data_IF_372718029401
#
_entry.id   IF_372718029401
#
_cell.length_a   1.000
_cell.length_b   1.000
_cell.length_c   1.000
_cell.angle_alpha   90.00
_cell.angle_beta   90.00
_cell.angle_gamma   90.00
#
_symmetry.space_group_name_H-M   'P 1'
#
loop_
_entity.id
_entity.type
_entity.pdbx_description
1 polymer ?
#
# COMPACT_ATOMS: atom_id res chain seq x y z
N UNK A 1 2.76 -1.20 -29.50
CA UNK A 1 1.70 -1.77 -28.91
C UNK A 1 2.25 -2.21 -27.45
N UNK A 2 1.68 -2.04 -26.38
CA UNK A 2 2.45 -1.96 -24.95
C UNK A 2 0.84 -1.70 -24.26
N UNK A 3 1.40 -1.69 -23.18
CA UNK A 3 0.36 -1.24 -21.90
C UNK A 3 1.23 -0.44 -20.59
N UNK A 4 0.67 0.62 -19.83
CA UNK A 4 0.98 1.52 -19.19
C UNK A 4 0.25 1.76 -17.85
N UNK A 5 1.00 1.07 -17.03
CA UNK A 5 0.07 1.08 -15.49
C UNK A 5 0.67 2.59 -14.59
N UNK A 6 -0.22 3.55 -14.33
CA UNK A 6 -0.36 4.54 -13.79
C UNK A 6 -0.82 4.39 -11.99
N UNK A 7 0.22 4.22 -11.22
CA UNK A 7 -0.28 3.42 -9.87
C UNK A 7 -0.47 5.11 -9.11
N UNK A 8 -1.41 5.69 -8.07
CA UNK A 8 -1.50 6.36 -7.87
C UNK A 8 -1.91 7.99 -8.56
N UNK A 9 -2.67 7.56 -9.84
CA UNK A 9 -3.15 8.42 -10.26
C UNK A 9 -3.84 9.91 -9.68
N UNK A 10 -4.44 9.94 -8.40
CA UNK A 10 -4.98 10.69 -7.64
C UNK A 10 -4.07 12.08 -7.49
N UNK A 11 -2.87 11.31 -7.22
CA UNK A 11 -1.33 11.98 -6.71
C UNK A 11 -0.74 13.03 -7.84
N UNK A 12 -1.19 12.96 -9.33
CA UNK A 12 -0.82 13.57 -10.82
C UNK A 12 -0.90 14.89 -9.90
N UNK A 13 -0.17 15.68 -10.11
CA UNK A 13 -0.08 17.02 -10.36
C UNK A 13 -1.36 17.69 -11.59
N UNK A 14 -2.05 18.68 -11.53
CA UNK A 14 -2.65 19.29 -12.48
C UNK A 14 -1.91 19.75 -13.80
N UNK A 15 -0.50 20.16 -13.79
CA UNK A 15 0.22 19.95 -14.85
C UNK A 15 0.15 18.80 -15.60
N UNK A 16 0.24 17.48 -14.98
CA UNK A 16 0.43 16.10 -15.73
C UNK A 16 -0.83 15.69 -16.06
N UNK A 17 -1.78 15.75 -15.27
CA UNK A 17 -3.12 15.72 -15.71
C UNK A 17 -3.59 16.34 -16.92
N UNK A 18 -3.05 17.61 -17.18
CA UNK A 18 -3.17 18.39 -18.51
C UNK A 18 -2.54 17.08 -19.97
N UNK A 19 -1.29 16.99 -19.27
CA UNK A 19 -0.63 16.02 -20.34
C UNK A 19 -0.96 14.98 -20.47
N UNK A 20 -1.69 14.02 -19.54
CA UNK A 20 -1.96 12.90 -20.10
C UNK A 20 -3.91 12.98 -20.57
N UNK A 21 -3.90 14.24 -20.19
CA UNK A 21 -5.55 14.13 -21.39
C UNK A 21 -4.78 14.30 -22.49
N UNK A 22 -4.00 15.18 -23.08
CA UNK A 22 -3.66 15.51 -24.45
C UNK A 22 -3.14 13.98 -24.99
N UNK A 23 -2.47 13.20 -23.90
CA UNK A 23 -2.03 11.90 -24.38
C UNK A 23 -3.00 11.13 -25.09
N UNK A 24 -4.04 10.94 -24.23
CA UNK A 24 -5.07 9.90 -24.58
C UNK A 24 -6.06 10.61 -25.55
N UNK A 25 -5.85 11.86 -25.85
CA UNK A 25 -7.06 12.69 -27.27
C UNK A 25 -6.54 11.86 -28.49
N UNK A 26 -4.68 12.32 -28.39
CA UNK A 26 -4.11 12.31 -29.50
C UNK A 26 -2.92 10.92 -29.44
N UNK A 27 -2.48 10.40 -29.14
CA UNK A 27 -1.91 9.14 -28.78
C UNK A 27 -0.80 9.42 -29.04
N UNK A 28 0.51 11.04 -28.62
CA UNK A 28 1.35 11.23 -28.72
C UNK A 28 1.68 12.33 -27.51
N UNK A 29 3.12 12.32 -27.62
CA UNK A 29 3.96 13.35 -26.51
C UNK A 29 5.20 13.40 -26.67
N UNK A 30 5.37 14.58 -26.09
CA UNK A 30 7.22 14.85 -26.32
C UNK A 30 7.56 14.69 -24.82
N UNK A 31 9.03 14.24 -25.01
CA UNK A 31 10.31 13.81 -23.87
C UNK A 31 10.24 15.51 -23.49
N UNK A 32 10.62 15.46 -22.20
CA UNK A 32 10.64 17.03 -21.73
C UNK A 32 12.46 16.61 -22.12
N UNK A 33 12.36 18.37 -22.49
CA UNK A 33 12.94 19.27 -23.19
C UNK A 33 13.49 18.72 -24.57
N UNK A 34 12.59 17.91 -25.29
CA UNK A 34 12.44 17.47 -26.75
C UNK A 34 11.17 18.25 -27.01
N UNK A 35 11.17 18.75 -28.71
CA UNK A 35 10.37 19.19 -29.92
C UNK A 35 9.92 18.42 -30.45
N UNK A 36 10.79 17.22 -30.58
CA UNK A 36 9.78 16.11 -31.50
C UNK A 36 8.87 15.50 -30.52
N UNK A 37 7.63 15.27 -31.21
CA UNK A 37 6.64 14.80 -30.67
C UNK A 37 6.81 13.23 -31.10
N UNK A 38 6.43 12.21 -30.44
CA UNK A 38 6.23 10.89 -30.58
C UNK A 38 4.53 9.95 -30.69
N UNK A 39 4.25 9.36 -31.63
CA UNK A 39 2.73 8.89 -31.61
C UNK A 39 3.57 7.18 -30.82
N UNK A 40 2.41 6.90 -30.11
CA UNK A 40 2.56 5.72 -29.80
C UNK A 40 1.14 5.22 -29.12
N UNK A 41 1.02 3.75 -29.67
CA UNK A 41 -0.20 2.95 -29.39
C UNK A 41 0.12 2.03 -28.27
N UNK A 42 -0.85 2.28 -27.38
CA UNK A 42 -0.83 1.80 -25.63
C UNK A 42 -1.72 1.78 -24.80
N UNK A 43 -2.26 0.67 -24.31
CA UNK A 43 -3.41 0.79 -23.30
C UNK A 43 -2.89 1.28 -21.68
N UNK A 44 -4.11 1.86 -21.56
CA UNK A 44 -3.90 2.57 -20.01
C UNK A 44 -4.48 1.73 -18.86
N UNK A 45 -3.86 1.28 -18.24
CA UNK A 45 -4.14 0.95 -17.01
C UNK A 45 -3.95 1.86 -16.02
N UNK A 46 -4.83 2.08 -14.95
CA UNK A 46 -4.45 3.27 -13.96
C UNK A 46 -5.37 2.60 -12.45
N UNK A 47 -4.32 3.04 -11.61
CA UNK A 47 -5.23 2.72 -9.78
C UNK A 47 -5.19 3.90 -8.88
N UNK A 48 -5.99 3.89 -8.07
CA UNK A 48 -6.08 5.19 -6.73
C UNK A 48 -6.16 3.98 -5.58
N UNK A 49 -5.95 4.95 -4.61
CA UNK A 49 -6.80 4.10 -3.49
C UNK A 49 -7.67 5.94 -3.04
N UNK A 50 -7.47 6.77 -3.41
CA UNK A 50 -8.61 8.14 -3.41
C UNK A 50 -9.36 7.98 -4.57
N UNK A 51 -11.01 8.65 -3.70
CA UNK A 51 -12.28 8.87 -4.49
C UNK A 51 -11.79 10.02 -5.62
N UNK A 52 -11.52 9.30 -6.82
CA UNK A 52 -11.83 10.11 -8.05
C UNK A 52 -12.88 11.38 -8.20
N UNK A 53 -14.25 10.82 -7.77
CA UNK A 53 -15.33 11.30 -8.04
C UNK A 53 -15.54 12.61 -6.69
N UNK A 54 -15.05 12.66 -5.53
CA UNK A 54 -14.71 13.45 -4.87
C UNK A 54 -13.58 14.48 -5.05
N UNK A 55 -12.41 13.85 -5.18
CA UNK A 55 -11.78 14.67 -6.12
C UNK A 55 -11.73 16.29 -7.24
N UNK A 56 -12.13 15.26 -7.48
CA UNK A 56 -13.25 16.06 -8.89
C UNK A 56 -13.83 17.36 -8.41
N UNK A 57 -15.27 16.63 -7.59
CA UNK A 57 -15.90 17.61 -6.72
C UNK A 57 -14.98 18.69 -5.72
N UNK A 58 -14.00 18.49 -5.38
CA UNK A 58 -12.98 19.61 -4.70
C UNK A 58 -11.99 20.40 -5.77
N UNK A 59 -11.83 20.09 -7.09
CA UNK A 59 -10.84 20.45 -8.22
C UNK A 59 -9.84 20.32 -7.78
N UNK A 60 -9.32 19.80 -7.31
CA UNK A 60 -8.16 18.77 -7.34
C UNK A 60 -7.60 17.86 -8.57
N UNK A 61 -8.57 17.25 -9.43
CA UNK A 61 -8.85 16.68 -10.17
C UNK A 61 -9.64 16.89 -11.36
N UNK A 62 -9.35 16.36 -12.53
CA UNK A 62 -9.69 17.24 -13.94
C UNK A 62 -10.86 16.56 -14.17
N UNK A 63 -12.32 16.72 -14.01
CA UNK A 63 -13.10 16.29 -14.57
C UNK A 63 -13.28 15.49 -16.13
N UNK A 64 -12.55 16.05 -16.99
CA UNK A 64 -12.73 15.48 -18.66
C UNK A 64 -11.53 14.22 -18.25
N UNK A 65 -10.73 14.22 -16.93
CA UNK A 65 -9.72 13.12 -17.14
C UNK A 65 -10.35 12.02 -16.22
N UNK A 66 -11.33 11.97 -15.31
CA UNK A 66 -12.06 11.43 -14.51
C UNK A 66 -13.10 10.72 -15.96
N UNK A 67 -13.71 11.08 -16.30
CA UNK A 67 -14.34 10.64 -17.51
C UNK A 67 -13.99 9.87 -18.37
N UNK A 68 -12.81 9.78 -19.30
CA UNK A 68 -11.96 9.08 -20.04
C UNK A 68 -11.07 7.99 -19.24
N UNK A 69 -11.05 8.11 -17.84
CA UNK A 69 -10.50 6.88 -17.17
C UNK A 69 -11.88 5.85 -16.71
N UNK A 70 -12.57 6.54 -16.32
CA UNK A 70 -14.03 5.99 -15.62
C UNK A 70 -14.68 4.90 -16.72
N UNK A 71 -14.07 4.40 -17.64
CA UNK A 71 -14.81 3.89 -18.82
C UNK A 71 -14.96 2.54 -18.28
N UNK A 72 -14.00 2.00 -17.52
CA UNK A 72 -14.02 0.43 -16.87
C UNK A 72 -13.49 0.34 -15.40
N UNK A 73 -14.13 0.68 -14.07
CA UNK A 73 -13.76 0.34 -12.69
C UNK A 73 -13.67 -0.92 -12.46
N UNK A 74 -12.69 -1.47 -12.14
CA UNK A 74 -12.69 -2.41 -11.22
C UNK A 74 -12.24 -1.99 -9.46
N UNK A 75 -13.44 -2.69 -8.61
CA UNK A 75 -13.03 -2.18 -7.36
C UNK A 75 -12.46 -3.55 -6.99
N UNK A 76 -10.76 -3.44 -6.36
CA UNK A 76 -10.65 -4.53 -5.80
C UNK A 76 -11.21 -4.34 -3.96
N UNK A 77 -11.63 -5.40 -3.82
CA UNK A 77 -12.24 -5.45 -2.11
C UNK A 77 -11.14 -5.62 -1.07
N UNK A 78 -10.86 -5.03 0.03
CA UNK A 78 -10.25 -5.35 1.49
C UNK A 78 -10.09 -6.72 1.57
N UNK A 79 -8.54 -7.04 2.03
CA UNK A 79 -8.43 -8.73 2.13
C UNK A 79 -9.69 -8.95 3.43
N UNK A 80 -9.91 -8.64 4.20
CA UNK A 80 -10.92 -8.76 5.18
C UNK A 80 -12.15 -9.66 4.43
N UNK A 81 -12.73 -8.96 3.44
CA UNK A 81 -13.70 -9.15 2.83
C UNK A 81 -13.28 -10.69 1.89
N UNK A 82 -11.92 -10.76 2.28
CA UNK A 82 -12.05 -12.08 1.08
C UNK A 82 -10.81 -13.49 2.34
N UNK A 83 -11.64 -13.58 3.57
CA UNK A 83 -11.11 -14.30 4.50
C UNK A 83 -10.59 -15.64 3.98
N UNK A 84 -11.21 -16.66 2.63
CA UNK A 84 -10.68 -17.78 2.53
C UNK A 84 -9.47 -17.19 1.32
N UNK A 85 -8.82 -16.17 0.77
CA UNK A 85 -7.61 -15.76 0.32
C UNK A 85 -6.78 -15.72 1.48
N UNK A 86 -7.00 -15.46 2.71
CA UNK A 86 -6.04 -15.29 3.77
C UNK A 86 -4.94 -16.26 3.91
N UNK A 87 -4.91 -17.64 4.21
CA UNK A 87 -4.72 -18.90 3.92
C UNK A 87 -3.90 -19.01 3.21
N UNK A 88 -4.94 -18.82 2.03
CA UNK A 88 -3.41 -19.30 0.34
C UNK A 88 -2.64 -18.45 0.67
N UNK A 89 -2.82 -16.99 0.83
CA UNK A 89 -1.59 -15.90 -0.01
C UNK A 89 -0.80 -16.12 1.44
N UNK A 90 -1.27 -16.20 2.44
CA UNK A 90 -0.22 -16.59 3.74
C UNK A 90 0.96 -17.69 3.80
N UNK A 91 0.26 -18.84 3.17
CA UNK A 91 1.11 -20.13 2.87
C UNK A 91 1.79 -19.61 1.41
N UNK A 92 1.55 -18.97 0.09
CA UNK A 92 2.11 -18.30 -0.75
C UNK A 92 3.45 -17.28 -0.21
N UNK A 93 3.14 -16.36 0.38
CA UNK A 93 4.21 -15.39 0.66
C UNK A 93 4.79 -16.63 1.92
N UNK A 94 4.70 -17.21 2.66
CA UNK A 94 5.80 -18.11 3.41
C UNK A 94 6.94 -18.99 2.40
N UNK A 95 6.13 -19.90 1.57
CA UNK A 95 7.27 -20.59 0.60
C UNK A 95 8.33 -19.87 -0.21
N UNK A 96 7.29 -18.43 -0.69
CA UNK A 96 8.36 -17.43 -1.38
C UNK A 96 9.50 -16.95 -0.09
N UNK A 97 9.35 -16.27 0.90
CA UNK A 97 10.20 -16.06 1.45
C UNK A 97 10.99 -17.21 2.21
N UNK A 98 10.97 -18.50 2.06
CA UNK A 98 12.08 -19.32 2.37
C UNK A 98 12.58 -19.34 1.52
N UNK A 99 11.95 -19.40 0.04
CA UNK A 99 13.07 -20.04 -0.93
C UNK A 99 14.31 -18.26 -1.44
N UNK A 100 13.38 -16.95 -0.85
CA UNK A 100 14.61 -15.96 -1.35
C UNK A 100 15.32 -15.72 -0.08
N UNK A 101 15.24 -16.27 1.23
CA UNK A 101 16.32 -16.46 2.21
C UNK A 101 17.43 -17.88 1.97
N UNK A 102 17.09 -18.55 1.11
CA UNK A 102 17.46 -20.09 0.91
C UNK A 102 17.65 -21.02 1.86
N UNK A 103 16.18 -20.82 2.47
CA UNK A 103 16.13 -21.89 3.94
C UNK A 103 15.13 -22.71 3.48
N UNK A 104 15.19 -24.27 4.31
CA UNK A 104 13.57 -25.29 4.20
C UNK A 104 12.59 -24.60 4.11
N UNK A 105 11.45 -25.44 3.64
CA UNK A 105 10.20 -24.71 3.17
C UNK A 105 9.60 -24.40 4.80
N UNK A 106 8.69 -23.98 4.99
CA UNK A 106 8.29 -23.78 6.77
C UNK A 106 7.01 -23.59 6.32
N UNK A 107 6.16 -24.33 7.50
CA UNK A 107 4.76 -24.27 7.19
C UNK A 107 4.31 -23.50 8.39
N UNK A 108 3.18 -22.66 8.22
CA UNK A 108 2.00 -22.25 9.46
C UNK A 108 1.22 -23.32 10.27
N UNK A 109 1.88 -23.53 11.35
CA UNK A 109 1.01 -23.92 12.26
C UNK A 109 -0.30 -23.79 12.91
N UNK A 110 -1.70 -25.03 13.07
CA UNK A 110 -2.97 -24.53 13.04
C UNK A 110 -3.37 -23.37 14.40
N UNK A 111 -2.37 -23.69 14.73
CA UNK A 111 -2.85 -22.44 15.81
C UNK A 111 -2.95 -20.86 15.20
N UNK A 112 -2.22 -20.47 13.96
CA UNK A 112 -2.37 -19.59 13.57
C UNK A 112 -3.25 -19.16 12.88
N UNK A 113 -4.22 -19.94 12.27
CA UNK A 113 -5.44 -19.95 11.52
C UNK A 113 -6.37 -18.86 12.17
N UNK A 114 -6.64 -19.07 13.37
CA UNK A 114 -7.36 -18.81 13.89
C UNK A 114 -7.04 -16.62 13.77
N UNK A 115 -6.11 -16.36 14.31
CA UNK A 115 -5.36 -14.80 14.14
C UNK A 115 -5.51 -14.67 13.36
N UNK A 116 -4.82 -15.10 11.96
CA UNK A 116 -4.71 -14.47 10.80
C UNK A 116 -6.26 -14.48 10.42
N UNK A 117 -7.05 -14.80 10.28
CA UNK A 117 -8.59 -15.04 9.84
C UNK A 117 -9.48 -13.91 10.77
N UNK A 118 -9.21 -13.84 11.97
CA UNK A 118 -9.35 -12.79 12.90
C UNK A 118 -9.13 -11.93 13.32
N UNK A 119 -8.21 -10.98 12.15
CA UNK A 119 -7.48 -9.92 11.94
C UNK A 119 -8.24 -8.61 10.66
N UNK A 120 -8.27 -7.57 10.92
CA UNK A 120 -8.86 -6.45 9.93
C UNK A 120 -7.97 -6.27 8.66
N UNK A 121 -6.67 -6.61 8.76
CA UNK A 121 -5.65 -6.30 7.58
C UNK A 121 -5.87 -4.65 7.26
N UNK A 122 -5.97 -3.85 7.90
CA UNK A 122 -5.64 -2.44 7.66
C UNK A 122 -4.75 -1.79 6.01
N UNK A 123 -3.68 -2.77 6.59
CA UNK A 123 -2.44 -2.54 4.97
C UNK A 123 -2.73 -3.80 4.52
N UNK A 124 -4.15 -4.33 4.40
CA UNK A 124 -4.32 -5.52 3.09
C UNK A 124 -3.21 -6.72 3.07
N UNK A 125 -2.86 -7.30 1.82
CA UNK A 125 -2.06 -7.59 0.93
C UNK A 125 -0.53 -7.63 1.86
N UNK A 126 -0.33 -6.55 1.64
CA UNK A 126 1.07 -6.01 1.83
C UNK A 126 1.36 -6.26 3.55
N UNK A 127 0.36 -5.99 4.31
CA UNK A 127 0.58 -6.02 5.80
C UNK A 127 0.90 -7.92 5.74
N UNK A 128 -0.31 -8.05 5.33
CA UNK A 128 0.05 -10.18 5.45
C UNK A 128 1.61 -10.23 4.90
N UNK A 129 1.94 -9.91 3.68
CA UNK A 129 3.09 -10.20 3.06
C UNK A 129 4.36 -9.88 4.08
N UNK A 130 3.95 -8.88 4.86
CA UNK A 130 5.32 -8.18 5.55
C UNK A 130 5.66 -8.79 7.25
N UNK A 131 4.54 -9.54 7.54
CA UNK A 131 4.28 -10.60 8.93
C UNK A 131 4.84 -11.40 8.53
N UNK A 132 4.44 -12.42 7.15
CA UNK A 132 4.54 -13.64 6.92
C UNK A 132 6.40 -13.87 6.85
N UNK A 133 7.18 -12.71 6.17
CA UNK A 133 7.82 -12.60 5.82
C UNK A 133 8.70 -12.36 7.05
N UNK A 134 8.56 -11.40 7.87
CA UNK A 134 9.29 -11.31 8.92
C UNK A 134 9.53 -12.69 9.88
N UNK A 135 8.48 -13.05 9.72
CA UNK A 135 8.32 -14.42 10.85
C UNK A 135 9.17 -15.46 10.53
N UNK A 136 9.40 -15.95 9.13
CA UNK A 136 10.22 -16.33 8.08
C UNK A 136 11.86 -16.06 8.35
N UNK A 137 11.91 -14.71 8.59
CA UNK A 137 13.32 -14.67 8.62
C UNK A 137 13.79 -14.54 10.16
N UNK A 138 12.47 -14.45 10.98
CA UNK A 138 13.04 -14.27 12.71
C UNK A 138 12.77 -16.09 13.16
N UNK A 139 12.37 -17.04 12.68
CA UNK A 139 12.06 -17.88 13.07
C UNK A 139 13.01 -18.94 12.56
N UNK A 140 13.87 -19.83 14.23
CA UNK A 140 15.13 -20.49 13.79
C UNK A 140 14.22 -22.05 13.40
N UNK A 141 12.61 -22.25 13.61
CA UNK A 141 11.78 -23.35 13.01
C UNK A 141 11.07 -23.66 11.78
N UNK A 142 10.98 -24.72 11.64
CA UNK A 142 10.25 -25.06 10.11
C UNK A 142 9.08 -25.05 10.23
N UNK A 143 8.74 -24.86 11.60
CA UNK A 143 7.16 -24.66 12.26
C UNK A 143 7.33 -23.15 12.63
N UNK A 144 6.56 -22.20 12.28
CA UNK A 144 5.73 -20.98 12.40
C UNK A 144 4.10 -20.60 13.34
N UNK A 145 5.14 -20.62 14.71
CA UNK A 145 3.90 -20.33 15.55
C UNK A 145 3.57 -19.65 15.69
N UNK A 146 2.25 -18.96 16.88
CA UNK A 146 1.59 -17.56 17.19
C UNK A 146 2.41 -16.51 17.26
N UNK A 147 3.75 -17.46 18.10
CA UNK A 147 4.55 -15.81 18.85
C UNK A 147 5.29 -15.25 17.80
N UNK A 148 5.59 -16.42 16.67
CA UNK A 148 6.63 -15.51 15.12
C UNK A 148 6.11 -14.82 14.53
N UNK A 149 4.02 -14.87 14.77
CA UNK A 149 3.23 -13.89 13.69
C UNK A 149 3.07 -12.63 14.89
N UNK A 150 3.63 -11.78 14.67
CA UNK A 150 3.60 -10.06 15.32
C UNK A 150 2.27 -9.59 14.73
N UNK A 151 1.14 -10.10 14.83
CA UNK A 151 -0.28 -9.60 14.37
C UNK A 151 -0.25 -8.22 15.30
N UNK A 152 0.42 -8.78 16.45
CA UNK A 152 -0.58 -7.11 17.35
C UNK A 152 0.45 -6.16 17.88
N UNK A 153 1.52 -6.30 17.37
CA UNK A 153 2.60 -4.96 17.36
C UNK A 153 2.59 -4.06 16.13
N UNK A 154 1.88 -4.80 15.14
CA UNK A 154 1.19 -4.40 13.55
C UNK A 154 -0.34 -3.45 13.69
N UNK A 155 -1.11 -3.79 14.66
CA UNK A 155 -1.89 -2.93 14.88
C UNK A 155 -1.82 -1.44 15.43
N UNK A 156 -1.20 -1.80 16.70
CA UNK A 156 -0.15 -0.56 16.93
C UNK A 156 0.21 0.42 16.18
N UNK A 157 1.48 -0.02 15.03
CA UNK A 157 2.22 0.82 13.74
C UNK A 157 0.41 1.28 13.35
N UNK A 158 -0.37 1.29 12.62
CA UNK A 158 -1.65 2.25 11.73
C UNK A 158 -1.93 2.79 12.66
N UNK A 159 -1.79 3.12 14.19
CA UNK A 159 -2.10 4.22 14.83
C UNK A 159 -0.63 5.08 14.79
N UNK A 160 -0.80 6.41 13.98
CA UNK A 160 0.26 6.86 13.99
C UNK A 160 0.60 7.64 15.77
N UNK A 161 1.64 6.52 16.27
CA UNK A 161 2.51 7.18 17.31
C UNK A 161 2.15 8.52 16.24
N UNK A 162 1.51 9.70 17.39
CA UNK A 162 1.22 11.32 17.01
C UNK A 162 2.90 10.83 18.15
N UNK A 163 3.84 10.83 17.33
CA UNK A 163 5.22 11.75 17.87
C UNK A 163 4.85 13.03 17.89
N UNK A 164 4.59 13.54 19.36
CA UNK A 164 4.53 15.12 19.36
C UNK A 164 5.44 15.43 19.08
N UNK A 165 5.36 17.10 18.54
CA UNK A 165 6.11 17.73 17.80
C UNK A 165 7.54 18.01 18.98
N UNK A 166 8.42 17.90 18.41
CA UNK A 166 9.95 18.12 19.17
C UNK A 166 10.17 19.70 20.56
N UNK A 167 8.98 20.56 19.94
CA UNK A 167 8.63 21.63 20.87
C UNK A 167 7.87 20.99 22.18
N UNK A 168 6.83 20.50 21.76
CA UNK A 168 5.76 19.55 23.07
C UNK A 168 6.75 18.31 23.84
N UNK A 169 7.57 17.75 23.30
CA UNK A 169 8.35 16.96 24.15
C UNK A 169 9.31 17.78 25.06
N UNK A 170 9.99 18.68 24.30
CA UNK A 170 10.68 19.75 25.29
C UNK A 170 9.71 20.16 26.14
N UNK A 171 8.68 20.57 25.90
CA UNK A 171 8.02 21.85 27.28
C UNK A 171 7.03 20.45 27.81
N UNK A 172 6.94 19.32 27.81
CA UNK A 172 6.29 18.48 28.51
C UNK A 172 7.77 17.80 30.06
N UNK A 173 9.08 18.07 29.19
CA UNK A 173 10.12 17.55 29.93
C UNK A 173 10.74 19.06 30.38
N UNK A 174 10.85 20.06 29.96
CA UNK A 174 10.28 21.47 31.11
C UNK A 174 9.68 21.44 32.10
N UNK A 175 8.61 21.45 32.65
CA UNK A 175 7.45 21.02 33.13
C UNK A 175 8.31 20.27 33.84
N UNK A 176 8.52 18.90 33.79
CA UNK A 176 9.09 17.91 34.78
C UNK A 176 10.03 18.18 35.81
N UNK A 177 10.88 19.13 35.23
CA UNK A 177 11.54 19.49 35.91
C UNK A 177 11.61 20.86 36.95
N UNK A 178 10.23 21.41 36.41
CA UNK A 178 10.40 22.55 37.44
C UNK A 178 9.35 22.23 38.65
N UNK A 179 8.79 20.66 38.15
CA UNK A 179 7.57 20.10 39.49
C UNK A 179 8.56 19.53 40.83
N UNK A 180 9.43 18.91 40.40
CA UNK A 180 10.38 18.00 41.47
C UNK A 180 10.87 18.69 42.70
N UNK A 181 10.80 20.30 42.68
CA UNK A 181 11.72 20.77 43.89
C UNK A 181 10.39 21.78 44.78
N UNK A 182 9.83 20.55 45.61
CA UNK A 182 9.07 20.86 47.00
C UNK A 182 9.35 19.79 48.15
#
# INVERSE_FOLDING_TARGET
>A
GGTVFLDEIAEMSPYLQAKLMHFLSEGSFRRVGGEREIRVDVRILSATHRNLEQLVGDGAFREDLFYRLNVLNLSVPPLRERSEDILLLARHFLLQACTQIQRPPCRLAPSTYPALLGNNWPGNVRQLQNIIFRAAAMSDSTIIGLDDLDIARTRLACQEEEIPSLSEAMEAFRIGLFSGSS
#
